data_IF_422966207092
#
_entry.id   IF_422966207092
#
_cell.length_a   1.000
_cell.length_b   1.000
_cell.length_c   1.000
_cell.angle_alpha   90.00
_cell.angle_beta   90.00
_cell.angle_gamma   90.00
#
_symmetry.space_group_name_H-M   'P 1'
#
loop_
_entity.id
_entity.type
_entity.pdbx_description
1 polymer ?
#
# COMPACT_ATOMS: atom_id res chain seq x y z
N UNK A 1 -36.06 6.80 -22.99
CA UNK A 1 -34.90 7.39 -22.63
C UNK A 1 -34.74 9.05 -23.08
N UNK A 2 -34.46 9.15 -21.90
CA UNK A 2 -34.43 10.82 -22.09
C UNK A 2 -32.96 11.68 -21.97
N UNK A 3 -32.85 12.50 -22.65
CA UNK A 3 -31.83 12.82 -23.01
C UNK A 3 -31.14 13.78 -21.82
N UNK A 4 -30.00 13.71 -21.59
CA UNK A 4 -29.26 14.34 -20.45
C UNK A 4 -28.16 15.40 -20.82
N UNK A 5 -27.89 16.34 -19.85
CA UNK A 5 -27.02 17.37 -20.31
C UNK A 5 -26.05 17.12 -19.18
N UNK A 6 -24.80 16.64 -20.08
CA UNK A 6 -22.94 16.78 -19.04
C UNK A 6 -22.84 18.28 -19.10
N UNK A 7 -22.26 18.70 -17.59
CA UNK A 7 -21.67 20.03 -17.72
C UNK A 7 -20.37 19.73 -17.57
N UNK A 8 -19.57 20.20 -18.48
CA UNK A 8 -17.76 20.50 -18.30
C UNK A 8 -17.22 21.64 -17.51
N UNK A 9 -16.48 21.52 -16.23
CA UNK A 9 -16.32 22.72 -15.71
C UNK A 9 -14.59 23.49 -16.29
N UNK A 10 -14.55 22.58 -17.59
CA UNK A 10 -13.07 22.84 -18.09
C UNK A 10 -13.77 23.43 -19.59
N UNK A 11 -12.64 24.15 -20.40
CA UNK A 11 -13.05 24.52 -21.28
C UNK A 11 -12.69 23.45 -22.32
N UNK A 12 -13.55 23.47 -23.75
CA UNK A 12 -13.41 22.59 -25.25
C UNK A 12 -11.92 22.13 -25.19
N UNK A 13 -11.22 23.05 -25.46
CA UNK A 13 -9.69 23.32 -26.04
C UNK A 13 -9.03 22.58 -25.09
N UNK A 14 -8.95 22.85 -23.33
CA UNK A 14 -8.76 21.73 -22.43
C UNK A 14 -8.90 20.47 -22.44
N UNK A 15 -10.36 19.99 -22.99
CA UNK A 15 -10.77 18.23 -22.96
C UNK A 15 -9.97 18.14 -24.14
N UNK A 16 -10.12 18.62 -25.61
CA UNK A 16 -9.39 17.79 -26.82
C UNK A 16 -8.12 17.91 -26.77
N UNK A 17 -7.16 18.50 -26.10
CA UNK A 17 -5.67 18.50 -25.79
C UNK A 17 -5.51 16.92 -24.55
N UNK A 18 -6.49 16.67 -23.99
CA UNK A 18 -6.24 15.46 -22.86
C UNK A 18 -6.31 14.46 -23.91
N UNK A 19 -5.12 13.31 -23.22
CA UNK A 19 -4.88 11.83 -23.99
C UNK A 19 -6.10 11.51 -24.18
N UNK A 20 -6.40 10.27 -25.16
CA UNK A 20 -7.96 9.59 -25.07
C UNK A 20 -7.95 8.41 -23.82
N UNK A 21 -6.92 7.88 -23.57
CA UNK A 21 -6.69 7.06 -22.24
C UNK A 21 -5.79 7.22 -21.41
N UNK A 22 -6.12 7.18 -20.31
CA UNK A 22 -5.40 7.68 -18.81
C UNK A 22 -4.19 6.11 -18.82
N UNK A 23 -2.59 6.82 -18.61
CA UNK A 23 -1.76 5.94 -18.23
C UNK A 23 -2.45 4.40 -17.20
N UNK A 24 -1.76 3.42 -17.40
CA UNK A 24 -2.08 2.33 -16.90
C UNK A 24 -1.53 2.20 -15.51
N UNK A 25 -1.97 2.19 -14.62
CA UNK A 25 -1.76 1.84 -13.00
C UNK A 25 -0.15 1.13 -12.40
N UNK A 26 0.17 0.22 -13.81
CA UNK A 26 1.35 -0.63 -13.29
C UNK A 26 2.57 0.09 -13.95
N UNK A 27 2.54 0.99 -14.47
CA UNK A 27 3.33 2.33 -15.13
C UNK A 27 3.04 3.20 -13.49
N UNK A 28 2.84 3.30 -12.47
CA UNK A 28 2.50 4.26 -11.97
C UNK A 28 2.51 4.10 -10.22
N UNK A 29 2.54 2.82 -10.12
CA UNK A 29 2.31 2.10 -8.78
C UNK A 29 3.40 1.41 -8.45
N UNK A 30 3.57 1.49 -7.02
CA UNK A 30 4.80 0.20 -6.58
C UNK A 30 4.46 -1.08 -6.60
N UNK A 31 5.43 -1.74 -7.38
CA UNK A 31 5.24 -3.20 -7.94
C UNK A 31 5.48 -4.46 -6.69
N UNK A 32 5.91 -3.71 -5.33
CA UNK A 32 6.16 -4.96 -4.26
C UNK A 32 5.21 -5.96 -4.17
N UNK A 33 4.03 -5.51 -4.64
CA UNK A 33 3.17 -6.87 -3.68
C UNK A 33 2.36 -7.64 -5.02
N UNK A 34 3.11 -6.70 -6.20
CA UNK A 34 2.79 -7.47 -7.55
C UNK A 34 4.13 -8.90 -7.62
N UNK A 35 5.11 -8.24 -7.58
CA UNK A 35 6.27 -8.85 -7.60
C UNK A 35 6.08 -10.27 -6.58
N UNK A 36 5.74 -9.42 -5.44
CA UNK A 36 5.68 -10.69 -4.27
C UNK A 36 4.70 -11.65 -4.61
N UNK A 37 3.72 -11.48 -5.11
CA UNK A 37 2.58 -12.14 -6.02
C UNK A 37 3.09 -12.83 -6.79
N UNK A 38 3.61 -12.78 -7.91
CA UNK A 38 4.20 -13.67 -8.99
C UNK A 38 5.12 -14.13 -9.05
N UNK A 39 5.74 -13.94 -7.85
CA UNK A 39 7.03 -14.56 -7.32
C UNK A 39 6.49 -16.11 -6.26
N UNK A 40 5.48 -15.88 -5.32
CA UNK A 40 4.38 -16.97 -5.00
C UNK A 40 3.65 -17.80 -5.62
N UNK A 41 3.77 -17.42 -7.06
CA UNK A 41 3.00 -17.89 -8.29
C UNK A 41 3.64 -18.78 -9.13
N UNK A 42 5.32 -18.57 -8.58
CA UNK A 42 6.56 -19.09 -9.68
C UNK A 42 6.25 -18.92 -11.51
N UNK A 43 6.29 -17.49 -11.48
CA UNK A 43 5.81 -17.10 -12.57
C UNK A 43 7.14 -16.70 -13.41
N UNK A 44 8.20 -16.96 -12.89
CA UNK A 44 9.63 -16.63 -13.03
C UNK A 44 10.08 -15.13 -13.53
N UNK A 45 11.02 -15.32 -13.99
CA UNK A 45 11.49 -13.26 -14.35
C UNK A 45 10.49 -12.63 -14.54
N UNK A 46 10.59 -11.69 -13.57
CA UNK A 46 9.27 -10.42 -13.97
C UNK A 46 9.69 -9.24 -15.12
N UNK A 47 11.31 -9.23 -15.47
CA UNK A 47 12.20 -8.47 -16.41
C UNK A 47 11.40 -9.29 -17.67
N UNK A 48 10.95 -10.64 -17.80
CA UNK A 48 11.10 -11.30 -19.10
C UNK A 48 9.20 -11.52 -19.05
N UNK A 49 8.40 -11.49 -18.18
CA UNK A 49 7.00 -11.29 -18.12
C UNK A 49 6.57 -10.72 -19.09
N UNK A 50 5.28 -11.38 -20.01
CA UNK A 50 4.45 -10.48 -21.18
C UNK A 50 3.57 -9.67 -20.98
N UNK A 51 4.06 -8.49 -20.24
CA UNK A 51 3.11 -7.44 -19.91
C UNK A 51 2.27 -6.61 -21.31
N UNK A 52 1.09 -6.46 -21.13
CA UNK A 52 0.55 -5.80 -22.35
C UNK A 52 0.87 -4.40 -22.29
N UNK A 53 1.28 -3.80 -21.30
CA UNK A 53 2.14 -2.39 -21.09
C UNK A 53 3.08 -2.53 -19.76
N UNK A 54 4.76 -3.15 -20.06
CA UNK A 54 5.29 -3.46 -19.37
C UNK A 54 6.09 -2.07 -18.66
N UNK A 55 6.13 -1.82 -17.04
CA UNK A 55 6.26 -1.37 -16.29
C UNK A 55 8.19 -1.19 -16.59
N UNK A 56 8.04 0.30 -16.10
CA UNK A 56 9.71 0.73 -15.64
C UNK A 56 10.77 -0.18 -15.07
N UNK A 57 11.82 -0.39 -15.40
CA UNK A 57 12.88 -1.11 -15.25
C UNK A 57 12.96 -0.71 -13.68
N UNK A 58 12.72 0.42 -13.36
CA UNK A 58 13.07 1.26 -12.05
C UNK A 58 12.33 0.92 -11.13
N UNK A 59 10.88 0.81 -10.91
CA UNK A 59 9.77 0.44 -10.44
C UNK A 59 10.03 -1.32 -10.38
N UNK A 60 10.44 -1.92 -11.40
CA UNK A 60 10.79 -3.66 -10.19
C UNK A 60 11.98 -3.40 -10.21
N UNK A 61 12.83 -2.88 -9.97
CA UNK A 61 14.17 -2.63 -9.22
C UNK A 61 13.73 -2.54 -7.59
N UNK A 62 13.01 -1.04 -7.56
CA UNK A 62 12.54 -0.75 -6.40
C UNK A 62 11.94 -1.78 -5.48
N UNK A 63 11.00 -2.10 -6.35
CA UNK A 63 10.14 -3.67 -5.50
C UNK A 63 10.69 -4.70 -5.37
N UNK A 64 11.90 -5.11 -6.15
CA UNK A 64 12.50 -6.08 -5.50
C UNK A 64 13.21 -6.08 -4.37
N UNK A 65 13.98 -5.07 -4.79
CA UNK A 65 15.12 -4.15 -3.51
C UNK A 65 13.89 -4.10 -2.30
N UNK A 66 12.89 -3.76 -2.05
CA UNK A 66 12.14 -3.77 -0.92
C UNK A 66 11.77 -4.75 -0.30
N UNK A 67 11.39 -6.20 -1.30
CA UNK A 67 11.43 -7.42 -0.87
C UNK A 67 12.62 -8.19 -0.26
N UNK A 68 13.79 -7.68 -1.16
CA UNK A 68 14.74 -8.27 -0.38
C UNK A 68 15.27 -7.48 1.18
N UNK A 69 15.03 -6.50 1.37
CA UNK A 69 14.96 -5.51 2.65
C UNK A 69 14.16 -6.24 3.77
N UNK A 70 12.83 -7.10 3.29
CA UNK A 70 11.93 -7.26 3.83
C UNK A 70 12.38 -9.05 3.84
N UNK A 71 12.94 -9.53 3.58
CA UNK A 71 13.62 -10.75 3.88
C UNK A 71 12.85 -11.67 3.02
N UNK A 72 11.87 -10.95 2.07
CA UNK A 72 10.69 -11.78 1.61
C UNK A 72 11.54 -12.96 0.32
N UNK A 73 12.36 -12.21 -0.51
CA UNK A 73 12.83 -12.68 -1.91
C UNK A 73 14.43 -12.43 -2.05
N UNK A 74 15.00 -13.00 -1.18
CA UNK A 74 16.70 -13.03 -0.91
C UNK A 74 17.34 -13.74 -2.74
N UNK A 75 17.59 -12.81 -2.99
CA UNK A 75 18.84 -13.34 -4.58
C UNK A 75 20.02 -14.74 -3.76
N UNK A 76 19.18 -15.80 -4.33
CA UNK A 76 20.32 -16.70 -4.26
C UNK A 76 21.98 -17.18 -5.04
N UNK A 77 23.05 -17.63 -4.52
CA UNK A 77 23.76 -17.73 -5.14
C UNK A 77 23.82 -18.54 -6.26
N UNK A 78 22.57 -18.95 -7.01
CA UNK A 78 22.76 -19.28 -8.37
C UNK A 78 21.89 -17.99 -9.38
N UNK A 79 21.57 -16.86 -9.00
CA UNK A 79 21.65 -15.39 -9.44
C UNK A 79 19.81 -15.71 -9.66
N UNK A 80 19.10 -16.28 -8.75
CA UNK A 80 17.54 -16.62 -8.98
C UNK A 80 16.68 -15.90 -7.84
N UNK A 81 15.69 -15.31 -7.66
CA UNK A 81 14.78 -14.61 -6.62
C UNK A 81 14.18 -16.16 -6.08
N UNK A 82 14.73 -16.31 -4.86
CA UNK A 82 13.83 -17.86 -4.19
C UNK A 82 13.32 -17.06 -2.65
N UNK A 83 12.01 -17.74 -2.56
CA UNK A 83 10.91 -16.92 -2.00
C UNK A 83 10.83 -17.53 -0.50
N UNK A 84 11.31 -16.76 0.54
CA UNK A 84 11.62 -17.55 2.20
C UNK A 84 10.31 -18.24 2.64
N UNK A 85 10.69 -18.61 3.81
CA UNK A 85 9.22 -18.75 4.93
C UNK A 85 8.68 -17.47 5.16
N UNK A 86 9.67 -16.64 5.35
CA UNK A 86 8.60 -15.38 5.47
C UNK A 86 8.23 -14.42 4.21
N UNK A 87 8.58 -14.79 2.85
CA UNK A 87 7.87 -14.15 2.03
C UNK A 87 6.63 -15.08 1.55
N UNK A 88 6.48 -16.61 2.06
CA UNK A 88 5.51 -17.17 2.00
C UNK A 88 4.39 -16.62 2.45
N UNK A 89 4.52 -16.43 3.86
CA UNK A 89 3.93 -15.93 4.80
C UNK A 89 3.64 -14.12 3.99
N UNK A 90 4.03 -13.37 4.14
CA UNK A 90 4.10 -12.00 3.43
C UNK A 90 2.70 -12.25 2.24
N UNK A 91 2.92 -13.29 1.43
CA UNK A 91 2.16 -13.45 0.16
C UNK A 91 0.70 -14.05 0.47
N UNK A 92 0.72 -14.40 1.70
CA UNK A 92 -0.88 -15.04 2.10
C UNK A 92 -1.90 -13.57 2.54
N UNK A 93 -1.16 -12.52 2.82
CA UNK A 93 -1.44 -11.33 3.40
C UNK A 93 -2.43 -10.21 2.65
N UNK A 94 -3.30 -9.99 2.39
CA UNK A 94 -4.38 -9.11 1.22
C UNK A 94 -3.54 -7.35 1.39
N UNK A 95 -2.16 -6.83 2.02
CA UNK A 95 -1.62 -6.19 2.66
C UNK A 95 -0.69 -5.55 2.35
N UNK A 96 -0.36 -3.92 2.22
CA UNK A 96 1.22 -3.95 1.46
C UNK A 96 2.17 -4.48 2.53
N UNK A 97 3.37 -5.19 1.70
CA UNK A 97 4.45 -6.12 1.83
C UNK A 97 5.42 -5.35 3.41
N UNK A 98 5.04 -4.22 3.33
CA UNK A 98 5.94 -3.65 4.64
C UNK A 98 4.54 -3.90 6.04
N UNK A 99 3.34 -3.38 5.55
CA UNK A 99 2.41 -4.08 6.66
C UNK A 99 2.34 -5.18 7.45
N UNK A 100 2.36 -6.04 5.94
CA UNK A 100 2.48 -7.48 6.19
C UNK A 100 3.70 -7.98 6.95
N UNK A 101 4.59 -7.25 6.74
CA UNK A 101 6.09 -7.96 7.43
C UNK A 101 6.11 -7.27 9.23
N UNK A 102 5.44 -5.63 9.40
CA UNK A 102 5.05 -5.40 10.59
C UNK A 102 4.16 -6.63 11.57
N UNK A 103 3.27 -6.95 10.91
CA UNK A 103 1.84 -8.13 11.32
C UNK A 103 2.56 -9.39 11.63
N UNK A 104 4.20 -10.14 10.75
CA UNK A 104 4.51 -10.81 10.94
C UNK A 104 5.51 -10.94 12.19
N UNK A 105 6.21 -9.56 12.12
CA UNK A 105 6.88 -10.01 13.57
C UNK A 105 6.74 -9.53 14.37
N UNK A 106 5.48 -8.55 14.85
CA UNK A 106 4.65 -8.40 16.16
C UNK A 106 4.30 -9.58 16.77
N UNK A 107 4.33 -10.97 16.39
CA UNK A 107 4.46 -12.29 16.70
C UNK A 107 5.83 -12.50 17.82
N UNK A 108 6.73 -12.19 17.64
CA UNK A 108 8.16 -12.55 17.62
C UNK A 108 7.74 -11.49 19.42
N UNK A 109 7.26 -10.20 19.19
CA UNK A 109 7.56 -9.09 20.53
C UNK A 109 6.16 -9.29 21.19
N UNK A 110 5.05 -10.09 20.71
CA UNK A 110 4.10 -10.26 21.48
C UNK A 110 3.05 -9.46 21.63
N UNK A 111 3.08 -8.57 20.82
CA UNK A 111 2.35 -7.42 20.49
C UNK A 111 1.60 -7.31 19.01
N UNK A 112 1.01 -8.12 18.52
CA UNK A 112 0.11 -9.00 17.11
C UNK A 112 -0.96 -8.05 17.42
N UNK A 113 -1.62 -8.00 18.57
CA UNK A 113 -3.15 -7.39 18.62
C UNK A 113 -3.11 -5.62 18.23
N UNK A 114 -1.93 -5.29 18.67
CA UNK A 114 -1.65 -3.58 18.59
C UNK A 114 -1.22 -3.40 17.40
N UNK A 115 -0.20 -4.18 16.69
CA UNK A 115 0.15 -3.12 15.25
C UNK A 115 -0.52 -3.99 14.54
N UNK A 116 -1.78 -4.83 14.74
CA UNK A 116 -2.78 -5.54 13.68
C UNK A 116 -3.77 -3.87 13.41
N UNK A 117 -4.06 -3.88 14.99
CA UNK A 117 -4.97 -2.40 14.82
C UNK A 117 -4.02 -1.15 13.89
N UNK A 118 -2.88 -1.11 14.03
CA UNK A 118 -2.01 -0.24 13.27
C UNK A 118 -2.33 0.23 11.70
N UNK A 119 -1.95 -1.23 11.53
CA UNK A 119 -1.44 -1.93 10.41
C UNK A 119 -3.15 -1.83 9.72
N UNK A 120 -4.75 -1.88 10.10
CA UNK A 120 -5.26 -1.90 9.37
C UNK A 120 -5.83 -0.38 9.39
N UNK A 121 -5.34 0.73 10.53
CA UNK A 121 -5.34 2.10 10.32
C UNK A 121 -4.93 2.38 9.09
N UNK A 122 -3.31 2.20 8.67
CA UNK A 122 -2.86 2.68 7.95
C UNK A 122 -2.88 2.23 6.35
N UNK A 123 -4.03 1.33 6.03
CA UNK A 123 -4.33 0.21 4.69
C UNK A 123 -5.36 1.08 4.74
N UNK A 124 -6.04 1.93 5.28
CA UNK A 124 -7.42 2.83 4.66
C UNK A 124 -7.26 4.42 4.98
N UNK A 125 -7.98 5.44 4.34
CA UNK A 125 -7.80 6.71 4.30
C UNK A 125 -8.37 6.73 6.45
N UNK A 126 -7.27 8.08 6.59
CA UNK A 126 -7.63 8.09 7.94
C UNK A 126 -9.19 8.33 8.05
N UNK A 127 -9.92 7.85 9.05
CA UNK A 127 -11.52 8.11 9.24
C UNK A 127 -11.74 9.30 10.05
N UNK A 128 -10.85 9.80 10.87
CA UNK A 128 -10.83 11.28 11.75
C UNK A 128 -11.43 12.16 10.67
N UNK A 129 -12.77 13.25 11.13
CA UNK A 129 -12.98 13.97 10.55
C UNK A 129 -12.28 15.43 10.94
N UNK A 130 -11.80 15.88 9.95
CA UNK A 130 -11.59 17.44 10.48
C UNK A 130 -11.92 18.72 9.83
N UNK A 131 -13.06 18.83 9.83
CA UNK A 131 -13.91 20.14 9.24
C UNK A 131 -13.07 21.66 9.26
N UNK A 132 -12.87 22.17 8.22
CA UNK A 132 -12.46 23.28 8.28
C UNK A 132 -13.01 24.47 8.89
N UNK A 133 -14.33 24.16 9.41
CA UNK A 133 -14.96 25.15 10.19
C UNK A 133 -15.05 24.78 11.60
N UNK A 134 -14.50 23.70 12.06
CA UNK A 134 -14.45 23.16 13.67
C UNK A 134 -13.20 22.77 13.64
N UNK A 135 -11.95 23.28 13.04
CA UNK A 135 -10.83 22.62 13.47
C UNK A 135 -10.37 22.48 14.61
N UNK A 136 -10.90 23.04 15.35
CA UNK A 136 -10.22 23.24 17.15
C UNK A 136 -11.04 22.42 17.91
N UNK A 137 -12.31 22.45 17.73
CA UNK A 137 -13.23 21.88 18.38
C UNK A 137 -12.59 19.84 17.89
N UNK A 138 -12.21 19.35 16.55
CA UNK A 138 -11.39 18.15 16.16
C UNK A 138 -10.24 17.54 16.68
N UNK A 139 -9.25 18.83 16.70
CA UNK A 139 -8.39 18.58 17.05
C UNK A 139 -8.09 18.22 18.75
N UNK A 140 -8.92 18.88 19.34
CA UNK A 140 -9.56 18.45 20.85
C UNK A 140 -9.95 17.41 21.56
N UNK A 141 -11.00 17.04 20.26
CA UNK A 141 -11.19 15.31 20.21
C UNK A 141 -10.29 14.62 20.29
N UNK A 142 -9.39 14.38 19.22
CA UNK A 142 -8.38 14.24 18.32
C UNK A 142 -7.02 13.85 19.40
N UNK A 143 -6.75 14.67 20.49
CA UNK A 143 -5.56 14.93 21.29
C UNK A 143 -6.28 14.26 22.39
N UNK A 144 -7.11 13.84 22.74
CA UNK A 144 -7.53 12.34 23.88
C UNK A 144 -7.00 11.31 23.77
N UNK A 145 -6.35 10.87 22.49
CA UNK A 145 -6.40 9.77 21.87
C UNK A 145 -4.28 9.92 21.83
N UNK A 146 -3.97 10.78 21.80
CA UNK A 146 -2.43 11.06 21.29
C UNK A 146 -1.46 10.63 22.53
N UNK A 147 -0.53 9.74 21.67
CA UNK A 147 0.40 9.32 22.85
C UNK A 147 1.49 10.32 23.13
N UNK A 148 2.53 10.49 23.95
CA UNK A 148 3.54 11.11 23.79
C UNK A 148 4.94 10.34 23.36
N UNK A 149 4.78 9.15 23.05
CA UNK A 149 6.27 8.66 22.80
C UNK A 149 5.84 8.42 21.28
N UNK A 150 4.46 8.05 21.12
CA UNK A 150 3.77 7.59 19.53
C UNK A 150 3.07 8.33 19.23
N UNK A 151 2.66 8.43 17.80
CA UNK A 151 1.32 8.90 16.96
C UNK A 151 1.01 7.59 16.38
N UNK A 152 1.37 6.24 16.33
CA UNK A 152 0.78 5.24 15.57
C UNK A 152 0.14 4.45 17.28
N UNK A 153 0.15 4.93 18.66
CA UNK A 153 -0.24 4.53 19.40
C UNK A 153 -1.77 5.37 19.74
N UNK A 154 -1.93 6.28 19.25
CA UNK A 154 -3.10 6.62 18.93
C UNK A 154 -4.16 6.47 18.32
N UNK A 155 -3.90 5.53 17.21
CA UNK A 155 -4.78 4.12 16.78
C UNK A 155 -5.20 3.15 17.70
N UNK A 156 -4.57 2.93 18.66
CA UNK A 156 -3.99 1.65 19.55
C UNK A 156 -5.41 1.98 20.71
N UNK A 157 -5.31 3.63 20.92
CA UNK A 157 -6.01 3.90 22.15
C UNK A 157 -7.69 4.71 21.50
N UNK A 158 -7.40 5.17 20.04
CA UNK A 158 -9.09 5.21 19.19
C UNK A 158 -9.48 3.81 19.81
N UNK A 159 -8.92 2.66 19.24
CA UNK A 159 -9.67 1.65 19.20
C UNK A 159 -9.67 0.84 20.54
N UNK A 160 -9.10 1.38 21.42
CA UNK A 160 -9.67 0.55 23.02
C UNK A 160 -10.93 1.57 23.81
N UNK A 161 -10.71 2.90 22.88
CA UNK A 161 -12.11 3.33 23.25
C UNK A 161 -13.15 3.46 23.22
N UNK A 162 -13.62 2.57 21.83
CA UNK A 162 -15.17 2.13 21.15
C UNK A 162 -15.36 1.11 21.59
#
# INVERSE_FOLDING_TARGET
MSEGICIRLYSEADFLSRPAFTDPEILRTNLASVILQMTALELGDIAAFPFVEAPDKRNIQDGVRLLEELGAIPLSEEGSYKRTPSGRSLAQLPVDPRLARMVLEAQKFGCVREVMIIAAALSIQDARERPVEKQQASDEKHRRFADKESDFLAFVNLWNYL
#
